data_IF_686572428916
#
_entry.id   IF_686572428916
#
_cell.length_a   1.000
_cell.length_b   1.000
_cell.length_c   1.000
_cell.angle_alpha   90.00
_cell.angle_beta   90.00
_cell.angle_gamma   90.00
#
_symmetry.space_group_name_H-M   'P 1'
#
loop_
_entity.id
_entity.type
_entity.pdbx_description
1 polymer ?
#
# COMPACT_ATOMS: atom_id res chain seq x y z
N UNK A 1 6.12 2.71 -14.60
CA UNK A 1 7.24 2.67 -14.07
C UNK A 1 6.55 2.60 -12.54
N UNK A 2 7.48 1.98 -11.45
CA UNK A 2 7.32 2.33 -10.38
C UNK A 2 8.30 2.50 -9.28
N UNK A 3 8.13 3.07 -7.75
CA UNK A 3 9.15 2.91 -7.08
C UNK A 3 8.72 3.09 -5.45
N UNK A 4 9.37 2.37 -4.84
CA UNK A 4 9.56 2.46 -3.22
C UNK A 4 9.87 3.76 -2.35
N UNK A 5 8.55 4.24 -1.94
CA UNK A 5 8.97 5.55 -0.84
C UNK A 5 7.98 5.45 0.80
N UNK A 6 8.60 6.03 1.54
CA UNK A 6 7.76 5.83 2.94
C UNK A 6 7.23 7.24 3.60
N UNK A 7 5.74 7.04 3.69
CA UNK A 7 5.18 8.38 3.84
C UNK A 7 5.47 9.13 5.53
N UNK A 8 5.83 10.45 5.12
CA UNK A 8 6.49 10.73 6.61
C UNK A 8 5.24 11.34 7.43
N UNK A 9 4.55 11.95 6.50
CA UNK A 9 2.96 12.75 6.91
C UNK A 9 2.14 13.48 6.09
N UNK A 10 1.58 14.25 6.58
CA UNK A 10 0.89 15.12 5.62
C UNK A 10 0.71 16.47 5.92
N UNK A 11 0.85 17.21 4.65
CA UNK A 11 1.07 19.09 4.71
C UNK A 11 0.22 19.33 3.77
N UNK A 12 0.15 20.46 3.62
CA UNK A 12 -0.54 21.53 2.73
C UNK A 12 0.02 22.31 1.72
N UNK A 13 -0.09 22.28 0.87
CA UNK A 13 0.95 23.36 -0.35
C UNK A 13 -0.08 24.52 -0.92
N UNK A 14 0.30 25.35 -1.38
CA UNK A 14 -0.85 26.70 -1.56
C UNK A 14 -0.11 26.60 -3.02
N UNK A 15 -1.24 26.31 -4.20
CA UNK A 15 -1.08 26.53 -5.89
C UNK A 15 -0.72 27.98 -5.90
N UNK A 16 -0.63 28.25 -7.60
CA UNK A 16 -0.11 29.89 -7.69
C UNK A 16 -1.90 30.11 -7.73
N UNK A 17 -3.02 29.89 -7.85
CA UNK A 17 -4.32 30.34 -8.23
C UNK A 17 -4.78 30.46 -6.80
N UNK A 18 -3.91 30.28 -5.81
CA UNK A 18 -4.30 30.89 -3.83
C UNK A 18 -4.72 29.42 -3.77
N UNK A 19 -5.41 28.44 -4.28
CA UNK A 19 -5.84 27.22 -4.06
C UNK A 19 -5.52 26.21 -2.46
N UNK A 20 -6.06 25.60 -1.58
CA UNK A 20 -5.12 24.76 -0.74
C UNK A 20 -5.09 23.48 -1.38
N UNK A 21 -4.05 22.62 -1.76
CA UNK A 21 -4.07 21.65 -2.14
C UNK A 21 -3.12 20.71 -0.93
N UNK A 22 -4.34 20.04 -0.11
CA UNK A 22 -3.31 19.19 1.10
C UNK A 22 -2.62 17.85 0.52
N UNK A 23 -2.10 17.59 0.71
CA UNK A 23 -0.94 16.72 0.10
C UNK A 23 -0.31 15.82 1.13
N UNK A 24 0.25 14.03 1.00
CA UNK A 24 1.02 13.08 1.60
C UNK A 24 2.22 13.58 1.28
N UNK A 25 3.21 13.43 2.07
CA UNK A 25 4.57 13.66 1.99
C UNK A 25 5.48 12.23 2.17
N UNK A 26 6.27 11.74 0.89
CA UNK A 26 6.69 10.56 1.05
C UNK A 26 8.03 10.95 0.32
N UNK A 27 8.43 10.29 1.52
CA UNK A 27 10.31 9.62 1.26
C UNK A 27 10.68 8.88 0.09
N UNK A 28 11.15 9.58 -0.58
CA UNK A 28 11.79 8.27 -2.06
C UNK A 28 13.18 8.63 -2.06
N UNK A 29 13.81 7.24 -0.65
CA UNK A 29 15.20 7.41 -1.14
C UNK A 29 15.46 6.43 -1.85
N UNK A 30 16.86 6.46 -2.86
CA UNK A 30 17.07 5.48 -3.99
C UNK A 30 16.91 4.17 -3.52
N UNK A 31 16.00 3.94 -5.24
CA UNK A 31 15.54 2.47 -4.67
C UNK A 31 16.39 1.90 -5.66
N UNK A 32 17.13 0.25 -5.30
CA UNK A 32 17.85 -0.40 -6.02
C UNK A 32 17.51 -1.67 -6.60
N UNK A 33 17.38 -1.45 -7.95
CA UNK A 33 16.88 -2.84 -8.95
C UNK A 33 17.76 -4.01 -8.09
N UNK A 34 17.07 -4.77 -7.78
CA UNK A 34 16.92 -6.19 -7.20
C UNK A 34 17.50 -7.74 -8.02
N UNK A 35 16.47 -7.52 -8.44
CA UNK A 35 16.34 -8.75 -9.85
C UNK A 35 15.50 -8.01 -10.72
N UNK A 36 15.75 -8.49 -12.05
CA UNK A 36 14.98 -8.61 -13.30
C UNK A 36 14.25 -9.93 -13.83
N UNK A 37 13.02 -9.97 -13.27
CA UNK A 37 12.60 -11.39 -14.29
C UNK A 37 12.00 -11.19 -15.37
N UNK A 38 12.30 -12.11 -16.01
CA UNK A 38 11.67 -12.22 -17.33
C UNK A 38 10.76 -13.82 -17.88
N UNK A 39 10.22 -13.61 -18.37
CA UNK A 39 9.07 -14.86 -18.98
C UNK A 39 9.96 -15.75 -19.54
N UNK A 40 11.00 -15.89 -20.24
CA UNK A 40 12.22 -16.98 -20.35
C UNK A 40 12.87 -17.51 -18.79
N UNK A 41 12.89 -16.89 -17.88
CA UNK A 41 13.69 -17.18 -16.94
C UNK A 41 12.55 -17.94 -15.34
N UNK A 42 11.69 -16.46 -15.27
CA UNK A 42 10.98 -16.93 -14.10
C UNK A 42 9.04 -16.70 -14.35
N UNK A 43 8.80 -17.06 -15.88
CA UNK A 43 7.34 -17.01 -16.59
C UNK A 43 6.80 -15.90 -16.65
N UNK A 44 7.52 -14.86 -16.31
CA UNK A 44 6.72 -13.47 -16.23
C UNK A 44 7.60 -12.13 -16.28
N UNK A 45 7.25 -11.31 -16.92
CA UNK A 45 7.82 -10.19 -16.71
C UNK A 45 7.68 -9.04 -15.39
N UNK A 46 9.11 -9.03 -14.77
CA UNK A 46 8.67 -8.06 -13.09
C UNK A 46 10.13 -7.58 -13.29
N UNK A 47 9.96 -6.42 -12.00
CA UNK A 47 11.20 -5.84 -11.77
C UNK A 47 11.12 -5.99 -9.92
N UNK A 48 12.22 -5.94 -9.65
CA UNK A 48 12.08 -6.50 -7.77
C UNK A 48 13.12 -5.17 -7.28
N UNK A 49 12.07 -4.33 -6.50
CA UNK A 49 12.91 -3.09 -5.86
C UNK A 49 13.34 -3.15 -4.57
N UNK A 50 14.61 -2.68 -4.30
CA UNK A 50 14.95 -2.86 -3.41
C UNK A 50 14.61 -1.60 -2.62
N UNK A 51 14.29 -1.17 -0.94
CA UNK A 51 14.43 -0.26 -0.45
C UNK A 51 14.79 -0.22 0.89
N UNK A 52 15.81 1.10 1.27
CA UNK A 52 16.07 0.82 2.45
C UNK A 52 17.35 0.46 3.26
N UNK A 53 18.26 0.88 3.57
CA UNK A 53 19.21 0.13 4.41
C UNK A 53 18.80 -0.77 5.47
N UNK A 54 19.66 -1.79 5.50
CA UNK A 54 19.41 -2.88 6.67
C UNK A 54 21.28 -3.14 7.23
N UNK A 55 20.89 -3.31 8.46
CA UNK A 55 22.82 -3.97 8.78
C UNK A 55 22.64 -5.35 8.59
N UNK A 56 23.18 -6.29 8.12
CA UNK A 56 23.68 -7.50 8.10
C UNK A 56 23.02 -8.73 9.20
N UNK A 57 23.48 -8.47 10.30
CA UNK A 57 22.71 -8.78 11.54
C UNK A 57 21.73 -9.27 11.71
N UNK A 58 20.66 -8.83 10.99
CA UNK A 58 19.43 -8.44 10.98
C UNK A 58 18.54 -9.38 9.47
N UNK A 59 19.46 -10.11 8.47
CA UNK A 59 19.48 -10.95 7.36
C UNK A 59 19.80 -12.56 7.34
N UNK A 60 18.41 -13.00 7.02
CA UNK A 60 18.65 -14.21 7.25
C UNK A 60 20.26 -14.98 6.01
N UNK A 61 20.26 -16.06 6.41
CA UNK A 61 21.65 -16.64 5.26
C UNK A 61 20.90 -16.49 3.81
N UNK A 62 20.28 -16.89 3.76
CA UNK A 62 19.14 -17.18 2.47
C UNK A 62 19.31 -15.71 1.58
N UNK A 63 18.94 -14.54 2.88
CA UNK A 63 18.53 -13.18 1.75
C UNK A 63 19.79 -12.87 1.41
N UNK A 64 20.37 -12.97 2.26
CA UNK A 64 22.15 -12.43 1.74
C UNK A 64 22.91 -13.06 0.72
N UNK A 65 22.50 -14.16 0.57
CA UNK A 65 23.00 -14.70 -0.39
C UNK A 65 22.68 -14.42 -1.63
N UNK A 66 21.50 -13.94 -1.82
CA UNK A 66 20.32 -13.39 -2.47
C UNK A 66 21.10 -11.99 -2.87
N UNK A 67 21.54 -10.84 -2.21
CA UNK A 67 22.22 -9.91 -2.34
C UNK A 67 23.45 -9.89 -2.66
N UNK A 68 24.24 -11.18 -2.35
CA UNK A 68 25.79 -11.23 -2.65
C UNK A 68 25.64 -11.55 -4.36
N UNK A 69 24.97 -12.38 -4.60
CA UNK A 69 24.72 -13.03 -6.06
C UNK A 69 24.63 -11.87 -6.86
N UNK A 70 23.41 -10.91 -6.30
CA UNK A 70 23.38 -9.49 -7.22
C UNK A 70 24.20 -8.25 -7.31
N UNK A 71 25.50 -8.65 -6.18
CA UNK A 71 26.34 -7.52 -6.11
C UNK A 71 25.34 -5.77 -5.49
N UNK A 72 24.66 -6.21 -4.90
CA UNK A 72 23.88 -4.88 -4.26
C UNK A 72 24.26 -5.03 -2.34
N UNK A 73 24.31 -3.82 -1.80
CA UNK A 73 24.05 -3.37 -0.54
C UNK A 73 22.31 -4.06 -0.34
N UNK A 74 22.49 -4.71 1.55
CA UNK A 74 21.57 -5.48 1.92
C UNK A 74 20.27 -4.27 1.72
N UNK A 75 19.06 -4.34 1.34
CA UNK A 75 17.44 -3.51 1.95
C UNK A 75 16.68 -4.20 2.32
N UNK A 76 16.72 -3.43 2.97
CA UNK A 76 15.05 -3.80 4.20
C UNK A 76 14.03 -4.33 3.67
N UNK A 77 13.43 -3.98 2.43
CA UNK A 77 11.96 -3.77 1.54
C UNK A 77 12.49 -4.36 0.03
N UNK A 78 11.93 -5.78 -0.10
CA UNK A 78 12.50 -5.60 -1.75
C UNK A 78 10.64 -6.06 -2.25
N UNK A 79 10.41 -5.33 -2.86
CA UNK A 79 8.94 -5.57 -3.55
C UNK A 79 8.80 -5.92 -5.10
N UNK A 80 8.19 -6.17 -5.39
CA UNK A 80 8.10 -6.99 -7.33
C UNK A 80 6.90 -5.72 -7.95
N UNK A 81 7.39 -5.11 -9.07
CA UNK A 81 6.57 -4.91 -10.11
C UNK A 81 6.28 -5.18 -11.25
N UNK A 82 5.26 -5.61 -11.48
CA UNK A 82 4.77 -6.58 -12.69
C UNK A 82 4.60 -5.84 -13.81
N UNK A 83 5.32 -5.96 -15.07
CA UNK A 83 5.73 -5.16 -16.37
C UNK A 83 4.83 -5.91 -17.45
N UNK A 84 4.16 -5.37 -18.50
CA UNK A 84 3.41 -5.91 -19.47
C UNK A 84 4.20 -6.65 -20.59
N UNK A 85 5.58 -5.86 -20.66
CA UNK A 85 6.78 -5.70 -21.52
C UNK A 85 7.85 -6.26 -20.77
N UNK A 86 8.60 -6.80 -21.74
CA UNK A 86 10.00 -7.26 -20.94
C UNK A 86 10.79 -5.70 -20.61
N UNK A 87 11.26 -5.77 -19.41
CA UNK A 87 11.88 -5.09 -18.23
C UNK A 87 13.22 -4.42 -18.91
N UNK A 88 13.73 -3.01 -19.13
CA UNK A 88 14.92 -2.51 -19.57
C UNK A 88 15.60 -2.16 -18.77
N UNK A 89 15.54 -2.61 -17.47
CA UNK A 89 16.34 -2.23 -16.48
C UNK A 89 17.11 -3.43 -16.28
N UNK A 90 18.47 -2.62 -15.26
CA UNK A 90 19.75 -3.54 -15.35
C UNK A 90 19.83 -3.80 -13.72
N UNK A 91 20.17 -4.75 -13.21
CA UNK A 91 20.55 -4.82 -11.18
C UNK A 91 21.36 -4.24 -11.17
N UNK A 92 21.43 -3.61 -9.50
CA UNK A 92 21.96 -2.42 -9.29
C UNK A 92 21.90 -1.11 -10.20
N UNK A 93 21.17 -1.04 -10.75
CA UNK A 93 20.50 0.53 -11.40
C UNK A 93 19.96 0.70 -10.69
N UNK A 94 19.96 2.57 -9.89
CA UNK A 94 19.19 3.00 -8.71
C UNK A 94 18.08 3.86 -9.44
N UNK A 95 17.08 3.98 -9.07
CA UNK A 95 15.79 5.19 -9.19
C UNK A 95 15.99 5.92 -8.55
N UNK A 96 15.53 6.90 -8.77
CA UNK A 96 15.19 7.87 -7.87
C UNK A 96 13.41 8.79 -7.58
N UNK A 97 13.16 9.50 -7.08
CA UNK A 97 12.20 10.64 -7.03
C UNK A 97 11.77 11.41 -8.48
N UNK A 98 13.12 11.51 -9.39
CA UNK A 98 12.68 12.06 -10.23
C UNK A 98 11.75 11.35 -11.37
N UNK A 99 11.55 10.33 -11.11
CA UNK A 99 11.00 9.37 -12.35
C UNK A 99 9.63 9.62 -12.57
N UNK A 100 9.06 10.39 -11.63
CA UNK A 100 7.59 10.84 -11.59
C UNK A 100 7.60 12.56 -12.08
N UNK A 101 7.04 12.99 -13.01
CA UNK A 101 6.99 14.57 -13.47
C UNK A 101 5.83 15.40 -12.33
N UNK A 102 5.81 16.18 -12.21
CA UNK A 102 4.59 16.83 -11.70
C UNK A 102 3.33 17.11 -12.11
N UNK A 103 2.74 16.83 -11.75
CA UNK A 103 0.92 16.88 -12.63
C UNK A 103 0.57 15.42 -12.67
N UNK A 104 1.70 14.49 -13.48
CA UNK A 104 1.62 13.11 -13.52
C UNK A 104 0.49 12.26 -12.78
N UNK A 105 -0.26 11.67 -13.35
CA UNK A 105 -1.36 10.78 -12.34
C UNK A 105 -0.80 9.56 -11.81
N UNK A 106 -0.67 8.69 -10.52
CA UNK A 106 -0.13 7.79 -10.49
C UNK A 106 -1.02 7.33 -9.36
N UNK A 107 -0.72 5.88 -9.62
CA UNK A 107 -1.66 5.11 -8.22
C UNK A 107 -0.65 4.96 -7.29
N UNK A 108 -1.24 4.47 -5.75
CA UNK A 108 -0.54 4.50 -5.18
C UNK A 108 -0.66 3.41 -4.01
N UNK A 109 -0.23 2.05 -3.93
CA UNK A 109 -0.13 0.93 -2.89
C UNK A 109 0.20 0.99 -1.75
N UNK A 110 -0.41 0.40 -0.90
CA UNK A 110 0.48 0.80 0.85
C UNK A 110 -0.34 -0.31 1.60
N UNK A 111 -0.37 -0.24 3.14
CA UNK A 111 -0.85 -0.88 4.14
C UNK A 111 -1.77 0.23 4.49
N UNK A 112 -3.08 -0.23 4.55
CA UNK A 112 -4.01 1.05 5.60
C UNK A 112 -3.69 0.89 7.08
N UNK A 113 -4.27 1.78 8.05
CA UNK A 113 -3.61 2.14 9.19
C UNK A 113 -4.52 0.39 10.19
N UNK A 114 -3.73 0.27 10.76
CA UNK A 114 -4.86 -0.86 11.52
C UNK A 114 -5.75 -0.55 12.48
N UNK A 115 -6.94 -0.37 12.63
CA UNK A 115 -7.86 -0.02 13.71
C UNK A 115 -8.61 -1.12 15.02
N UNK A 116 -7.69 -1.99 14.89
CA UNK A 116 -7.89 -3.56 15.64
C UNK A 116 -9.21 -3.92 15.27
N UNK A 117 -9.75 -4.75 16.24
CA UNK A 117 -11.06 -5.70 15.86
C UNK A 117 -11.91 -4.51 16.07
N UNK A 118 -13.00 -4.60 14.99
CA UNK A 118 -14.02 -3.23 15.13
C UNK A 118 -15.69 -3.97 15.16
N UNK A 119 -16.78 -3.67 15.64
CA UNK A 119 -17.36 -3.96 15.27
C UNK A 119 -18.72 -3.55 14.06
N UNK A 120 -19.44 -4.36 13.68
CA UNK A 120 -20.30 -4.51 12.32
C UNK A 120 -20.61 -2.73 11.76
N UNK A 121 -20.86 -2.01 12.95
CA UNK A 121 -21.35 -0.61 12.81
C UNK A 121 -19.87 0.55 11.73
N UNK A 122 -18.79 0.53 12.84
CA UNK A 122 -17.48 0.54 12.56
C UNK A 122 -16.93 0.03 10.90
N UNK A 123 -17.09 -1.57 11.33
CA UNK A 123 -16.29 -1.92 9.89
C UNK A 123 -16.90 -2.04 8.64
N UNK A 124 -19.03 -2.02 8.65
CA UNK A 124 -19.34 -1.98 7.38
C UNK A 124 -19.90 -1.11 7.41
N UNK A 125 -20.58 -0.02 7.98
CA UNK A 125 -21.69 1.38 8.08
C UNK A 125 -22.78 0.49 8.77
N UNK A 126 -23.00 -0.32 9.41
CA UNK A 126 -24.62 -0.64 9.80
C UNK A 126 -24.77 0.08 10.65
N UNK A 127 -26.43 0.03 9.99
CA UNK A 127 -27.30 1.15 11.11
C UNK A 127 -26.96 0.44 12.36
N UNK A 128 -27.20 1.15 13.78
CA UNK A 128 -27.64 0.83 15.20
C UNK A 128 -29.75 0.67 15.32
N UNK A 129 -29.29 -0.31 15.94
CA UNK A 129 -30.87 -0.22 16.55
C UNK A 129 -31.65 0.71 17.31
N UNK A 130 -32.36 1.18 17.23
CA UNK A 130 -33.44 1.78 18.08
C UNK A 130 -32.92 1.75 19.63
N UNK A 131 -32.75 2.63 20.33
CA UNK A 131 -32.13 2.83 21.58
C UNK A 131 -33.53 3.00 22.82
N UNK A 132 -34.64 3.31 22.11
CA UNK A 132 -35.89 3.17 22.95
C UNK A 132 -37.12 2.48 22.59
N UNK A 133 -38.57 2.55 23.05
CA UNK A 133 -39.29 1.21 22.79
C UNK A 133 -39.23 -0.33 23.07
N UNK A 134 -38.62 0.01 24.10
CA UNK A 134 -38.30 -1.55 25.12
C UNK A 134 -37.47 -2.65 23.66
N UNK A 135 -36.34 -2.06 23.02
CA UNK A 135 -35.33 -2.22 22.14
C UNK A 135 -34.41 -2.76 22.81
N UNK A 136 -33.85 -4.32 22.60
CA UNK A 136 -32.84 -4.86 23.36
C UNK A 136 -31.73 -5.18 22.69
N UNK A 137 -31.91 -4.60 21.30
CA UNK A 137 -30.72 -4.42 20.52
C UNK A 137 -29.74 -3.22 19.95
N UNK A 138 -29.48 -2.91 20.44
CA UNK A 138 -28.80 -1.70 19.91
C UNK A 138 -27.69 -1.47 19.07
N UNK A 139 -26.24 -2.57 19.72
CA UNK A 139 -25.31 -2.36 18.51
C UNK A 139 -24.85 -4.27 17.86
N UNK A 140 -25.54 -4.72 18.45
CA UNK A 140 -25.47 -5.80 17.46
C UNK A 140 -25.54 -6.54 16.20
N UNK A 141 -24.91 -7.38 16.08
CA UNK A 141 -25.09 -7.64 14.14
C UNK A 141 -26.48 -8.47 14.19
N UNK A 142 -27.81 -7.36 13.68
CA UNK A 142 -29.07 -8.21 13.81
C UNK A 142 -28.86 -9.86 13.08
N UNK A 143 -30.05 -10.33 12.21
CA UNK A 143 -30.67 -11.71 11.18
C UNK A 143 -28.83 -12.05 10.91
N UNK A 144 -28.68 -13.02 11.02
CA UNK A 144 -27.13 -13.96 10.09
C UNK A 144 -28.05 -14.51 9.56
N UNK A 145 -29.41 -14.65 8.73
CA UNK A 145 -30.16 -15.14 7.51
C UNK A 145 -31.57 -15.70 8.25
N UNK A 146 -31.90 -16.39 6.72
CA UNK A 146 -32.94 -17.39 7.14
C UNK A 146 -32.81 -18.77 7.81
N UNK A 147 -33.41 -19.28 8.47
CA UNK A 147 -33.41 -20.41 9.01
C UNK A 147 -33.81 -21.79 7.39
N UNK A 148 -33.11 -21.96 6.62
CA UNK A 148 -33.36 -22.98 5.89
C UNK A 148 -34.19 -24.57 6.41
N UNK A 149 -35.47 -24.21 6.28
CA UNK A 149 -36.03 -26.01 6.39
C UNK A 149 -35.30 -27.14 5.80
N UNK A 150 -34.68 -28.03 6.81
CA UNK A 150 -33.82 -29.22 6.94
C UNK A 150 -32.84 -29.44 7.19
N UNK A 151 -32.19 -28.62 7.63
CA UNK A 151 -30.36 -29.14 7.84
C UNK A 151 -29.30 -27.77 8.37
N UNK A 152 -30.01 -27.32 9.50
CA UNK A 152 -28.96 -26.46 9.97
C UNK A 152 -28.17 -25.42 9.43
N UNK A 153 -29.10 -24.05 9.06
CA UNK A 153 -28.90 -23.06 8.72
C UNK A 153 -27.56 -22.65 8.77
N UNK A 154 -26.73 -22.28 7.50
CA UNK A 154 -25.87 -22.26 7.81
C UNK A 154 -25.45 -20.78 7.02
N UNK A 155 -24.60 -19.71 8.09
CA UNK A 155 -24.48 -18.45 7.48
C UNK A 155 -23.75 -18.31 6.59
N UNK A 156 -24.30 -17.75 5.68
CA UNK A 156 -23.11 -17.13 4.10
C UNK A 156 -22.03 -17.23 4.00
N UNK A 157 -21.39 -17.37 3.34
CA UNK A 157 -19.74 -16.78 2.72
C UNK A 157 -19.94 -15.37 2.20
N UNK A 158 -19.03 -14.73 3.12
CA UNK A 158 -19.09 -13.25 3.20
C UNK A 158 -20.15 -12.47 3.79
N UNK A 159 -20.32 -12.98 4.92
CA UNK A 159 -21.51 -12.14 5.83
C UNK A 159 -20.85 -11.20 6.31
N UNK A 160 -20.64 -9.80 6.55
CA UNK A 160 -20.18 -9.01 7.20
C UNK A 160 -20.38 -9.16 8.48
N UNK A 161 -19.55 -9.55 9.31
CA UNK A 161 -19.63 -9.61 10.95
C UNK A 161 -18.49 -8.69 11.53
N UNK A 162 -18.07 -8.35 12.91
CA UNK A 162 -17.08 -8.04 13.39
C UNK A 162 -15.62 -8.55 13.27
N UNK A 163 -14.87 -7.97 13.24
CA UNK A 163 -13.58 -8.63 12.80
C UNK A 163 -12.03 -7.44 12.90
N UNK A 164 -11.16 -7.63 12.22
CA UNK A 164 -10.28 -7.05 12.03
C UNK A 164 -10.46 -5.71 10.92
N UNK A 165 -10.08 -4.36 11.26
CA UNK A 165 -10.16 -3.24 10.64
C UNK A 165 -8.95 -2.84 10.09
N UNK A 166 -9.04 -2.25 8.94
CA UNK A 166 -7.09 -1.86 8.35
C UNK A 166 -6.10 -3.02 8.63
N UNK A 167 -5.00 -2.42 8.38
CA UNK A 167 -3.96 -3.52 8.06
C UNK A 167 -3.94 -4.47 6.90
N UNK A 168 -4.36 -4.01 6.07
CA UNK A 168 -4.91 -4.27 5.00
C UNK A 168 -3.98 -3.49 3.59
N UNK A 169 -3.75 -4.35 2.29
CA UNK A 169 -3.52 -3.47 1.26
C UNK A 169 -4.35 -3.02 0.83
N UNK A 170 -4.05 -2.00 0.13
CA UNK A 170 -4.78 -1.08 0.21
C UNK A 170 -4.39 -0.30 -1.35
N UNK A 171 -5.29 0.01 -3.02
CA UNK A 171 -4.53 0.31 -4.18
C UNK A 171 -5.20 2.11 -3.64
N UNK A 172 -5.26 3.07 -3.99
CA UNK A 172 -5.58 4.45 -3.92
C UNK A 172 -5.08 4.79 -5.33
N UNK A 173 -5.95 5.02 -7.24
CA UNK A 173 -6.33 5.45 -7.85
C UNK A 173 -6.07 6.60 -7.84
N UNK A 174 -5.50 6.97 -9.31
CA UNK A 174 -5.96 8.40 -9.71
C UNK A 174 -5.42 9.86 -9.06
N UNK A 175 -4.39 9.08 -8.43
CA UNK A 175 -3.43 10.80 -7.39
C UNK A 175 -2.73 11.26 -8.04
N UNK A 176 -2.41 12.71 -7.97
CA UNK A 176 -1.62 13.89 -8.99
C UNK A 176 -0.26 14.12 -7.88
N UNK A 177 0.79 13.97 -8.70
CA UNK A 177 2.13 14.42 -8.52
C UNK A 177 1.95 15.80 -8.24
N UNK A 178 1.68 16.38 -7.15
CA UNK A 178 1.85 17.82 -6.98
C UNK A 178 3.25 18.79 -7.44
N UNK A 179 4.18 18.09 -6.27
CA UNK A 179 5.75 18.48 -6.95
C UNK A 179 6.65 17.55 -6.02
N UNK A 180 7.73 17.73 -6.99
CA UNK A 180 8.91 16.75 -6.88
C UNK A 180 10.05 17.32 -6.23
N UNK A 181 10.80 17.07 -4.64
CA UNK A 181 11.76 17.43 -4.13
C UNK A 181 13.38 16.86 -4.25
N UNK A 182 13.73 16.73 -5.65
CA UNK A 182 14.92 16.10 -5.85
C UNK A 182 15.94 15.70 -4.24
N UNK A 183 16.24 17.59 -4.41
CA UNK A 183 17.55 17.40 -3.28
C UNK A 183 16.87 16.99 -1.82
N UNK A 184 16.01 16.98 -1.29
CA UNK A 184 15.48 16.38 -0.52
C UNK A 184 14.99 14.69 -0.68
N UNK A 185 14.92 14.46 -1.60
CA UNK A 185 14.33 13.28 -2.08
C UNK A 185 12.74 12.77 -1.53
N UNK A 186 11.97 13.61 -1.83
CA UNK A 186 10.47 13.67 -1.55
C UNK A 186 9.95 13.75 -2.68
N UNK A 187 8.27 13.30 -2.55
CA UNK A 187 7.75 13.44 -3.32
C UNK A 187 6.26 13.75 -2.73
N UNK A 188 5.56 14.90 -3.36
CA UNK A 188 3.99 15.32 -2.87
C UNK A 188 2.82 14.76 -3.43
N UNK A 189 2.64 14.18 -3.22
CA UNK A 189 1.42 13.27 -4.01
C UNK A 189 -0.03 14.21 -3.10
N UNK A 190 -1.33 14.47 -3.92
CA UNK A 190 -2.40 14.49 -3.81
C UNK A 190 -2.86 13.52 -2.21
N UNK A 191 -3.80 13.57 -1.48
CA UNK A 191 -4.34 13.09 -0.33
C UNK A 191 -3.92 11.40 -0.76
N UNK A 192 -3.64 10.58 -0.07
CA UNK A 192 -3.33 9.13 0.07
C UNK A 192 -3.71 8.73 1.51
N UNK A 193 -4.50 7.47 1.57
CA UNK A 193 -4.84 6.63 2.66
C UNK A 193 -3.24 6.68 3.50
N UNK A 194 -3.41 6.41 4.74
CA UNK A 194 -1.85 6.71 6.13
C UNK A 194 -1.38 5.35 5.65
N UNK A 195 -0.27 5.41 5.24
CA UNK A 195 0.63 3.76 4.75
C UNK A 195 1.69 4.16 5.38
N UNK A 196 2.47 3.08 6.19
CA UNK A 196 3.53 3.10 6.37
C UNK A 196 5.33 2.90 5.00
N UNK A 197 4.63 1.84 4.52
CA UNK A 197 5.41 2.10 2.52
C UNK A 197 4.31 1.73 1.83
N UNK A 198 4.37 2.58 1.17
CA UNK A 198 4.18 2.70 -0.42
C UNK A 198 4.67 2.28 -1.95
N UNK A 199 4.00 1.57 -2.76
CA UNK A 199 4.21 1.44 -4.12
C UNK A 199 3.93 2.23 -4.88
N UNK A 200 4.75 2.83 -5.36
CA UNK A 200 3.86 3.86 -6.26
C UNK A 200 4.45 4.03 -8.02
N UNK A 201 3.76 3.56 -8.79
CA UNK A 201 3.32 3.05 -9.93
C UNK A 201 2.27 4.07 -11.11
#
# INVERSE_FOLDING_TARGET
EAILGTKLGMSQVFAENGDLIPVSVIEVLPNVVAAVKTVESDGYNAVQLGYGAVKEKHLTKPVKGQFEKAGIDPVKYLREYRLAEKPSYTVGQTLAADIFAEGEIIDVIGTSRGKGFAGTIKRHNHQRGPESHGSKNHRQTASLGARMSGGGGKVFKGKKMPGQLGGVRVTVQHLQVVRVDTARNLSLIHISEPTRLALIS
#
